data_IF_992087333042
#
_entry.id   IF_992087333042
#
_cell.length_a   1.000
_cell.length_b   1.000
_cell.length_c   1.000
_cell.angle_alpha   90.00
_cell.angle_beta   90.00
_cell.angle_gamma   90.00
#
_symmetry.space_group_name_H-M   'P 1'
#
loop_
_entity.id
_entity.type
_entity.pdbx_description
1 polymer ?
#
# COMPACT_ATOMS: atom_id res chain seq x y z
N UNK A 1 -24.43 5.48 11.42
CA UNK A 1 -23.38 6.53 11.23
C UNK A 1 -22.43 6.13 10.55
N UNK A 2 -21.30 5.72 10.83
CA UNK A 2 -19.86 4.86 10.06
C UNK A 2 -19.96 4.78 8.68
N UNK A 3 -21.10 3.77 8.62
CA UNK A 3 -21.38 3.40 7.24
C UNK A 3 -21.98 4.64 5.58
N UNK A 4 -22.22 5.68 6.16
CA UNK A 4 -22.02 6.59 5.57
C UNK A 4 -21.11 6.98 4.93
N UNK A 5 -20.28 7.36 6.08
CA UNK A 5 -19.14 8.11 5.98
C UNK A 5 -17.73 7.03 5.02
N UNK A 6 -18.00 5.75 4.94
CA UNK A 6 -17.49 4.80 4.41
C UNK A 6 -17.93 4.56 2.84
N UNK A 7 -19.11 4.89 2.31
CA UNK A 7 -19.50 4.92 1.18
C UNK A 7 -19.41 6.14 0.43
N UNK A 8 -19.35 7.48 1.00
CA UNK A 8 -18.52 8.43 0.92
C UNK A 8 -17.14 8.42 0.50
N UNK A 9 -16.42 7.54 0.96
CA UNK A 9 -14.84 7.25 1.01
C UNK A 9 -14.68 6.58 -0.34
N UNK A 10 -15.91 5.52 -0.74
CA UNK A 10 -15.71 4.38 -1.58
C UNK A 10 -16.39 5.18 -2.94
N UNK A 11 -16.89 6.35 -3.05
CA UNK A 11 -17.61 6.71 -4.01
C UNK A 11 -16.94 7.97 -4.42
N UNK A 12 -15.64 8.61 -3.41
CA UNK A 12 -14.36 9.11 -3.77
C UNK A 12 -13.12 8.26 -4.51
N UNK A 13 -13.27 7.23 -4.23
CA UNK A 13 -11.88 6.27 -4.86
C UNK A 13 -12.36 6.01 -6.22
N UNK A 14 -14.09 5.50 -6.37
CA UNK A 14 -14.28 5.57 -7.89
C UNK A 14 -14.28 6.91 -8.48
N UNK A 15 -14.34 8.03 -7.76
CA UNK A 15 -13.99 8.84 -9.27
C UNK A 15 -12.57 9.41 -9.20
N UNK A 16 -11.58 9.10 -7.97
CA UNK A 16 -9.84 8.85 -8.78
C UNK A 16 -9.64 7.92 -9.21
N UNK A 17 -9.98 6.60 -9.00
CA UNK A 17 -9.75 5.52 -10.06
C UNK A 17 -10.16 5.85 -11.89
N UNK A 18 -11.31 6.48 -11.94
CA UNK A 18 -11.57 6.92 -13.30
C UNK A 18 -10.44 7.99 -13.80
N UNK A 19 -10.02 8.92 -12.92
CA UNK A 19 -8.67 9.96 -13.37
C UNK A 19 -7.18 9.13 -13.64
N UNK A 20 -7.10 7.92 -13.51
CA UNK A 20 -5.75 7.63 -13.24
C UNK A 20 -5.29 7.07 -14.19
N UNK A 21 -6.29 6.99 -15.65
CA UNK A 21 -5.93 6.21 -16.50
C UNK A 21 -4.02 7.14 -17.25
N UNK A 22 -3.14 6.46 -16.75
CA UNK A 22 -1.85 7.42 -17.30
C UNK A 22 -0.52 6.15 -17.29
N UNK A 23 -0.42 5.76 -18.57
CA UNK A 23 1.21 4.94 -18.85
C UNK A 23 1.78 5.21 -18.18
N UNK A 24 2.53 4.75 -16.55
CA UNK A 24 3.24 5.65 -15.59
C UNK A 24 4.96 4.59 -16.01
N UNK A 25 5.89 5.27 -16.49
CA UNK A 25 7.18 4.78 -16.58
C UNK A 25 7.15 4.29 -15.28
N UNK A 26 8.21 2.80 -15.75
CA UNK A 26 8.32 1.74 -14.53
C UNK A 26 10.01 1.70 -14.22
N UNK A 27 10.54 2.33 -13.11
CA UNK A 27 11.52 2.78 -13.00
C UNK A 27 12.63 1.73 -12.90
N UNK A 28 13.85 1.59 -13.22
CA UNK A 28 14.64 0.44 -12.43
C UNK A 28 14.88 0.35 -11.30
N UNK A 29 14.01 -0.88 -10.79
CA UNK A 29 14.41 -0.87 -9.05
C UNK A 29 15.91 -0.35 -8.41
N UNK A 30 16.74 -0.93 -9.57
CA UNK A 30 17.75 -0.78 -8.53
C UNK A 30 18.48 0.46 -8.80
N UNK A 31 17.78 1.57 -9.59
CA UNK A 31 17.89 3.39 -9.80
C UNK A 31 16.88 3.50 -8.54
N UNK A 32 15.31 2.85 -8.27
CA UNK A 32 14.41 3.72 -6.99
C UNK A 32 14.90 3.80 -5.84
N UNK A 33 14.94 4.53 -4.79
CA UNK A 33 15.80 5.09 -3.85
C UNK A 33 14.29 5.50 -2.86
N UNK A 34 13.54 6.12 -2.94
CA UNK A 34 12.27 6.22 -2.18
C UNK A 34 10.68 4.99 -2.34
N UNK A 35 10.96 4.34 -1.06
CA UNK A 35 10.06 3.13 -1.32
C UNK A 35 8.90 3.56 -0.39
N UNK A 36 7.88 3.45 -0.94
CA UNK A 36 6.64 3.23 0.31
C UNK A 36 6.07 1.88 0.60
N UNK A 37 5.82 1.54 1.41
CA UNK A 37 4.85 0.37 2.27
C UNK A 37 3.67 0.62 2.32
N UNK A 38 2.52 -0.19 1.90
CA UNK A 38 1.33 0.39 2.93
C UNK A 38 0.34 -0.89 2.80
N UNK A 39 -0.01 -1.26 3.77
CA UNK A 39 -0.45 -2.54 4.46
C UNK A 39 -2.10 -2.52 5.25
N UNK A 40 -2.95 -3.44 5.45
CA UNK A 40 -3.56 -3.91 6.43
C UNK A 40 -3.47 -4.37 7.89
N UNK A 41 -2.85 -3.81 8.96
CA UNK A 41 -3.30 -4.78 10.11
C UNK A 41 -3.71 -5.79 10.10
N UNK A 42 -3.15 -7.34 10.36
CA UNK A 42 -4.05 -8.53 10.14
C UNK A 42 -3.07 -9.99 10.39
N UNK A 43 -2.47 -10.01 12.38
CA UNK A 43 -2.37 -10.55 12.37
C UNK A 43 -0.53 -10.93 12.71
N UNK A 44 0.00 -11.59 13.66
CA UNK A 44 0.77 -11.66 13.89
C UNK A 44 2.30 -12.25 12.50
N UNK A 45 1.42 -12.92 11.97
CA UNK A 45 2.46 -13.53 10.82
C UNK A 45 2.70 -12.36 9.64
N UNK A 46 1.65 -11.80 9.59
CA UNK A 46 1.47 -10.30 8.25
C UNK A 46 2.90 -9.45 8.45
N UNK A 47 2.93 -8.91 10.18
CA UNK A 47 3.75 -8.08 10.70
C UNK A 47 4.93 -8.64 10.37
N UNK A 48 5.32 -10.18 11.11
CA UNK A 48 6.86 -10.43 10.96
C UNK A 48 6.93 -10.73 9.53
N UNK A 49 6.02 -10.77 8.43
CA UNK A 49 6.59 -10.97 7.07
C UNK A 49 7.22 -9.36 6.33
N UNK A 50 6.00 -8.28 6.69
CA UNK A 50 6.68 -7.21 6.60
C UNK A 50 7.61 -6.66 7.36
N UNK A 51 7.63 -6.70 8.23
CA UNK A 51 9.35 -6.65 8.82
C UNK A 51 10.68 -7.09 8.46
N UNK A 52 10.35 -8.29 7.73
CA UNK A 52 11.17 -8.78 6.83
C UNK A 52 11.31 -8.14 5.62
N UNK A 53 10.38 -7.58 4.91
CA UNK A 53 10.23 -7.30 3.83
C UNK A 53 11.10 -5.55 3.29
N UNK A 54 10.32 -5.14 4.71
CA UNK A 54 11.23 -3.33 5.42
C UNK A 54 12.35 -3.36 5.28
N UNK A 55 12.88 -4.99 6.23
CA UNK A 55 14.27 -5.36 6.47
C UNK A 55 15.11 -5.01 5.44
N UNK A 56 14.87 -6.19 4.54
CA UNK A 56 15.49 -6.54 3.10
C UNK A 56 16.03 -5.16 2.10
N UNK A 57 14.57 -4.53 1.91
CA UNK A 57 14.87 -2.96 1.33
C UNK A 57 15.54 -2.17 2.19
N UNK A 58 16.00 -2.21 3.13
CA UNK A 58 16.52 -0.95 3.90
C UNK A 58 18.04 -1.71 3.81
N UNK A 59 18.67 -3.05 3.89
CA UNK A 59 19.53 -3.70 3.52
C UNK A 59 19.94 -3.08 2.15
N UNK A 60 19.06 -3.17 1.05
CA UNK A 60 19.78 -2.51 -0.33
C UNK A 60 19.65 -1.21 -0.35
N UNK A 61 19.64 -0.47 0.94
CA UNK A 61 19.96 1.30 1.10
C UNK A 61 18.82 2.06 0.01
N UNK A 62 17.77 1.39 0.64
CA UNK A 62 16.65 2.11 0.23
C UNK A 62 15.74 2.84 1.34
N UNK A 63 15.15 3.92 0.98
CA UNK A 63 14.51 4.89 1.99
C UNK A 63 13.18 4.87 2.05
N UNK A 64 13.13 3.94 3.09
CA UNK A 64 11.62 2.83 3.52
C UNK A 64 10.55 3.87 4.05
N UNK A 65 9.63 4.35 3.85
CA UNK A 65 8.62 4.65 4.60
C UNK A 65 6.91 3.85 4.72
N UNK A 66 6.76 3.42 6.05
CA UNK A 66 5.86 2.67 6.05
C UNK A 66 4.23 3.22 6.67
N UNK A 67 3.02 2.72 5.68
CA UNK A 67 2.08 3.00 6.70
C UNK A 67 1.25 1.96 6.58
N UNK A 68 0.63 1.81 8.18
CA UNK A 68 -0.35 0.92 8.42
C UNK A 68 -1.58 1.20 8.11
N UNK A 69 -2.64 0.38 7.72
CA UNK A 69 -3.56 0.83 7.96
C UNK A 69 -4.53 -0.23 9.58
N UNK A 70 -4.73 0.46 10.76
CA UNK A 70 -5.47 -0.84 11.64
C UNK A 70 -6.80 -0.82 12.04
N UNK A 71 -7.29 -1.93 11.59
CA UNK A 71 -8.61 -1.92 11.96
C UNK A 71 -8.95 -2.27 13.51
N UNK A 72 -10.20 -1.36 14.04
CA UNK A 72 -10.68 -1.67 15.39
C UNK A 72 -10.52 -2.62 16.00
N UNK A 73 -10.82 -3.66 15.42
CA UNK A 73 -10.73 -5.27 16.43
C UNK A 73 -9.14 -5.37 16.35
N UNK A 74 -7.98 -4.98 15.91
CA UNK A 74 -6.90 -5.51 16.38
C UNK A 74 -5.80 -4.99 17.33
N UNK A 75 -5.54 -6.08 17.89
CA UNK A 75 -4.59 -6.03 19.13
C UNK A 75 -3.38 -4.63 18.78
N UNK A 76 -3.34 -3.50 19.39
CA UNK A 76 -1.99 -2.86 19.48
C UNK A 76 -0.70 -3.45 19.76
N UNK A 77 -0.26 -3.98 18.78
CA UNK A 77 1.10 -4.45 18.61
C UNK A 77 2.00 -3.35 18.63
N UNK A 78 3.20 -3.36 19.37
CA UNK A 78 3.82 -2.23 19.57
C UNK A 78 4.68 -1.63 18.21
N UNK A 79 3.83 -1.07 17.68
CA UNK A 79 4.06 -0.64 16.00
C UNK A 79 5.11 0.66 16.05
N UNK A 80 6.07 0.95 15.31
CA UNK A 80 7.03 1.41 15.09
C UNK A 80 6.80 2.12 13.71
N UNK A 81 5.77 1.78 13.11
CA UNK A 81 5.21 2.61 12.11
C UNK A 81 4.27 3.28 12.28
N UNK A 82 3.98 4.65 11.40
CA UNK A 82 2.91 4.90 11.05
C UNK A 82 1.93 4.92 11.17
N UNK A 83 0.96 5.21 11.76
CA UNK A 83 -0.62 4.19 11.47
C UNK A 83 -1.51 5.06 10.84
N UNK A 84 -3.10 5.02 10.38
CA UNK A 84 -4.17 5.48 10.73
C UNK A 84 -5.09 3.97 10.69
N UNK A 85 -6.38 4.57 10.73
CA UNK A 85 -7.61 3.59 11.48
C UNK A 85 -9.22 4.43 11.50
N UNK A 86 -9.58 3.71 11.02
CA UNK A 86 -11.34 4.27 10.85
C UNK A 86 -11.91 5.53 11.56
N UNK A 87 -11.05 5.80 12.81
CA UNK A 87 -11.53 6.84 13.61
C UNK A 87 -11.16 7.76 12.84
N UNK A 88 -9.53 8.07 12.00
CA UNK A 88 -9.27 9.17 10.90
C UNK A 88 -10.39 9.34 10.16
N UNK A 89 -11.83 9.07 10.17
CA UNK A 89 -12.59 9.16 8.69
C UNK A 89 -13.97 10.22 9.55
N UNK A 90 -13.43 11.74 8.68
CA UNK A 90 -14.45 12.66 9.01
C UNK A 90 -16.15 12.08 8.33
N UNK A 91 -16.60 12.83 8.75
CA UNK A 91 -18.29 12.82 8.55
C UNK A 91 -18.44 12.57 7.08
N UNK A 92 -17.57 13.96 6.46
CA UNK A 92 -17.69 14.10 4.71
C UNK A 92 -16.92 13.09 4.09
N UNK A 93 -16.32 11.83 4.58
CA UNK A 93 -15.74 11.02 4.14
C UNK A 93 -14.42 11.17 3.57
N UNK A 94 -13.27 11.77 4.24
CA UNK A 94 -12.26 12.06 3.68
C UNK A 94 -11.09 11.61 5.49
N UNK A 95 -10.24 11.46 4.74
CA UNK A 95 -9.59 10.60 5.90
C UNK A 95 -8.79 12.00 6.89
N UNK A 96 -8.61 12.15 7.38
CA UNK A 96 -8.07 13.10 8.57
C UNK A 96 -6.99 12.67 9.54
N UNK A 97 -5.98 11.98 8.74
CA UNK A 97 -4.57 11.44 9.44
C UNK A 97 -3.25 12.27 9.24
N UNK A 98 -2.35 13.08 10.09
CA UNK A 98 -1.45 13.77 9.64
C UNK A 98 0.02 12.88 8.80
N UNK A 99 -0.07 11.71 9.25
CA UNK A 99 0.48 10.86 8.84
C UNK A 99 0.00 10.28 7.58
N UNK A 100 -1.03 10.22 7.43
CA UNK A 100 -1.53 9.70 5.48
C UNK A 100 -1.34 10.97 4.77
N UNK A 101 -1.65 12.30 5.52
CA UNK A 101 -0.93 13.49 4.45
C UNK A 101 0.44 13.54 4.43
N UNK A 102 1.23 13.26 5.15
CA UNK A 102 2.87 12.90 4.79
C UNK A 102 3.02 12.04 4.04
N UNK A 103 2.54 10.64 3.79
CA UNK A 103 2.35 9.70 3.02
C UNK A 103 1.95 9.98 1.55
N UNK A 104 1.00 10.87 1.40
CA UNK A 104 0.36 10.77 -0.08
C UNK A 104 1.23 11.92 -0.60
N UNK A 105 2.26 12.96 0.22
CA UNK A 105 2.57 13.87 -0.58
C UNK A 105 4.61 13.26 -0.73
N UNK A 106 4.96 12.51 -0.02
CA UNK A 106 6.05 11.94 -0.31
C UNK A 106 6.23 11.32 -1.68
N UNK A 107 7.18 11.68 -2.56
CA UNK A 107 7.73 11.34 -3.74
C UNK A 107 8.34 10.06 -3.65
N UNK A 108 7.51 8.58 -3.91
CA UNK A 108 7.94 7.43 -4.15
C UNK A 108 8.75 6.74 -5.74
N UNK A 109 9.19 6.25 -5.46
CA UNK A 109 9.57 5.61 -6.92
C UNK A 109 9.07 4.09 -6.87
N UNK A 110 8.89 3.75 -6.00
CA UNK A 110 7.74 2.65 -5.64
C UNK A 110 6.89 2.27 -4.52
N UNK A 111 5.64 2.31 -4.50
CA UNK A 111 5.09 1.78 -3.26
C UNK A 111 4.32 0.55 -3.76
N UNK A 112 4.87 -0.70 -2.38
CA UNK A 112 4.25 -1.96 -2.51
C UNK A 112 2.66 -2.09 -1.32
N UNK A 113 1.59 -2.51 -1.94
CA UNK A 113 0.53 -2.56 -1.19
C UNK A 113 0.73 -4.15 -1.19
N UNK A 114 0.53 -4.30 0.19
CA UNK A 114 1.44 -5.54 0.36
C UNK A 114 0.07 -6.64 1.26
N UNK A 115 -1.49 -5.99 0.72
CA UNK A 115 -2.73 -6.36 1.16
C UNK A 115 -3.17 -7.56 -0.06
N UNK A 116 -3.79 -8.34 -0.06
CA UNK A 116 -3.81 -9.62 -0.81
C UNK A 116 -5.48 -9.42 -1.15
N UNK A 117 -6.01 -8.36 -0.65
CA UNK A 117 -7.43 -7.76 -0.38
C UNK A 117 -7.64 -6.17 0.07
N UNK A 118 -7.88 -5.49 -0.55
CA UNK A 118 -7.76 -3.74 -0.40
C UNK A 118 -9.08 -3.27 0.35
N UNK A 119 -9.04 -3.16 1.41
CA UNK A 119 -10.39 -2.36 2.04
C UNK A 119 -10.56 -0.69 1.40
N UNK A 120 -11.26 0.09 2.02
CA UNK A 120 -11.55 1.33 1.39
C UNK A 120 -10.67 2.39 1.82
N UNK A 121 -10.05 2.36 2.67
CA UNK A 121 -9.03 3.47 3.42
C UNK A 121 -7.80 3.09 2.47
N UNK A 122 -7.50 2.09 2.92
CA UNK A 122 -6.10 1.79 1.78
C UNK A 122 -6.11 1.81 0.84
N UNK A 123 -6.87 1.70 0.03
CA UNK A 123 -7.19 1.66 -1.45
C UNK A 123 -7.52 3.97 -1.93
N UNK A 124 -7.75 4.27 -0.48
CA UNK A 124 -8.30 5.44 -0.87
C UNK A 124 -6.28 6.42 -0.79
N UNK A 125 -5.57 5.78 0.06
CA UNK A 125 -4.16 6.74 0.37
C UNK A 125 -3.34 5.58 -0.69
N UNK A 126 -3.23 4.36 -1.41
CA UNK A 126 -2.76 4.31 -2.44
C UNK A 126 -3.51 5.16 -3.72
N UNK A 127 -4.33 5.04 -4.16
CA UNK A 127 -4.61 6.12 -5.24
C UNK A 127 -4.36 7.60 -5.14
N UNK A 128 -4.10 8.20 -3.78
CA UNK A 128 -3.58 9.27 -3.98
C UNK A 128 -2.08 9.56 -3.28
N UNK A 129 -1.57 8.38 -3.36
CA UNK A 129 -0.60 8.26 -2.83
C UNK A 129 1.00 8.94 -4.43
N UNK A 130 1.81 10.11 -4.36
CA UNK A 130 2.85 10.55 -5.36
C UNK A 130 3.99 9.49 -5.27
N UNK A 131 3.40 7.56 -5.93
CA UNK A 131 4.11 7.06 -6.32
C UNK A 131 4.39 7.17 -7.83
N UNK A 132 5.72 6.60 -8.55
CA UNK A 132 5.76 6.61 -10.08
C UNK A 132 5.51 5.13 -10.18
N UNK A 133 5.68 4.26 -9.89
CA UNK A 133 5.17 2.63 -9.79
C UNK A 133 4.42 2.16 -8.42
N UNK A 134 3.16 1.33 -8.23
CA UNK A 134 2.62 1.21 -7.65
C UNK A 134 2.62 -0.43 -7.95
N UNK A 135 2.81 -1.46 -6.63
CA UNK A 135 3.18 -2.86 -6.99
C UNK A 135 2.29 -3.67 -5.92
N UNK A 136 2.10 -4.43 -6.21
CA UNK A 136 1.00 -5.95 -5.51
C UNK A 136 0.79 -7.00 -6.04
N UNK A 137 -0.36 -7.27 -5.00
CA UNK A 137 -0.78 -8.60 -5.40
C UNK A 137 -2.13 -8.24 -6.50
N UNK A 138 -2.02 -9.32 -7.63
CA UNK A 138 -3.44 -9.56 -8.24
C UNK A 138 -4.45 -9.79 -7.88
N UNK A 139 -5.62 -8.89 -7.33
CA UNK A 139 -7.25 -9.05 -7.47
C UNK A 139 -8.06 -7.93 -8.40
N UNK A 140 -9.40 -8.16 -8.44
CA UNK A 140 -10.60 -7.36 -9.33
C UNK A 140 -9.86 -6.06 -8.70
N UNK A 141 -10.32 -6.28 -7.32
CA UNK A 141 -9.67 -4.63 -6.89
C UNK A 141 -8.31 -3.84 -7.17
N UNK A 142 -7.40 -4.83 -6.69
CA UNK A 142 -6.11 -4.15 -7.32
C UNK A 142 -5.66 -3.65 -8.44
N UNK A 143 -6.62 -4.43 -9.68
CA UNK A 143 -6.23 -4.18 -10.48
C UNK A 143 -6.31 -3.03 -11.68
N UNK A 144 -7.44 -2.20 -10.79
CA UNK A 144 -7.73 -0.58 -10.61
C UNK A 144 -6.95 0.29 -10.13
N UNK A 145 -6.07 -0.23 -9.46
CA UNK A 145 -5.12 1.14 -8.55
C UNK A 145 -3.80 0.36 -8.65
N UNK A 146 -3.41 -0.28 -9.39
CA UNK A 146 -1.72 -1.16 -9.40
C UNK A 146 -1.08 -0.87 -10.66
N UNK A 147 0.00 -0.59 -10.93
CA UNK A 147 0.61 -0.25 -12.07
C UNK A 147 1.33 -2.15 -12.62
N UNK A 148 1.93 -2.54 -11.64
CA UNK A 148 2.33 -4.02 -11.59
C UNK A 148 1.95 -4.95 -10.43
N UNK A 149 1.45 -6.64 -10.89
CA UNK A 149 0.59 -7.31 -9.81
C UNK A 149 1.74 -8.57 -10.46
N UNK A 150 1.74 -9.34 -9.48
CA UNK A 150 1.84 -10.93 -9.63
C UNK A 150 0.55 -11.57 -9.03
N UNK A 151 0.19 -12.72 -9.57
CA UNK A 151 -0.66 -13.76 -9.15
C UNK A 151 -0.29 -14.44 -7.84
N UNK A 152 -0.76 -14.70 -7.33
CA UNK A 152 -0.63 -15.96 -6.12
C UNK A 152 -1.76 -17.05 -5.86
N UNK A 153 -1.28 -18.00 -5.65
CA UNK A 153 -1.86 -19.11 -6.03
C UNK A 153 -2.41 -19.81 -4.05
N UNK A 154 -1.75 -18.90 -3.12
CA UNK A 154 -1.76 -18.77 -1.77
C UNK A 154 -1.45 -17.89 -0.98
N UNK A 155 -2.04 -17.81 0.27
CA UNK A 155 -1.87 -16.43 0.98
C UNK A 155 -0.76 -16.65 2.05
N UNK A 156 0.29 -16.64 1.46
CA UNK A 156 1.68 -16.79 2.37
C UNK A 156 2.32 -15.93 2.37
N UNK A 157 2.45 -15.08 3.34
CA UNK A 157 3.15 -14.16 3.13
C UNK A 157 4.41 -13.68 3.30
N UNK A 158 5.03 -14.29 4.03
CA UNK A 158 6.92 -14.68 3.64
C UNK A 158 6.85 -14.49 1.77
N UNK A 159 5.97 -15.91 1.59
CA UNK A 159 6.89 -16.35 0.51
C UNK A 159 6.32 -15.57 -0.88
N UNK A 160 5.06 -14.86 -0.86
CA UNK A 160 4.75 -13.91 -1.75
C UNK A 160 5.25 -12.63 -1.64
N UNK A 161 5.81 -12.16 -0.45
CA UNK A 161 6.65 -10.65 -0.44
C UNK A 161 7.59 -10.66 -0.78
N UNK A 162 8.31 -12.14 -1.05
CA UNK A 162 9.87 -12.29 -1.24
C UNK A 162 9.83 -12.45 -3.10
N UNK A 163 8.30 -13.11 -3.74
CA UNK A 163 8.46 -13.43 -4.73
C UNK A 163 7.83 -12.13 -5.39
N UNK A 164 7.05 -10.73 -4.95
CA UNK A 164 7.03 -9.72 -5.43
C UNK A 164 8.65 -8.66 -5.45
N UNK A 165 8.81 -9.05 -4.66
CA UNK A 165 9.91 -8.34 -4.64
C UNK A 165 11.47 -8.65 -5.53
N UNK A 166 11.23 -10.13 -5.95
CA UNK A 166 11.77 -10.66 -7.06
C UNK A 166 11.13 -10.14 -8.43
N UNK A 167 10.24 -10.26 -8.51
CA UNK A 167 9.58 -9.66 -9.93
C UNK A 167 9.97 -8.16 -9.76
N UNK A 168 9.81 -7.61 -9.05
CA UNK A 168 9.90 -6.02 -8.81
C UNK A 168 11.57 -5.71 -9.37
N UNK A 169 12.60 -6.42 -8.72
CA UNK A 169 13.85 -6.37 -9.44
C UNK A 169 13.99 -6.34 -10.88
N UNK A 170 13.21 -7.23 -11.13
CA UNK A 170 13.30 -8.07 -12.55
C UNK A 170 12.39 -7.20 -13.93
N UNK A 171 11.87 -5.96 -13.56
CA UNK A 171 11.04 -5.48 -14.42
C UNK A 171 11.87 -4.59 -15.65
N UNK A 172 12.87 -4.32 -15.51
CA UNK A 172 13.80 -3.19 -16.16
C UNK A 172 14.88 -4.64 -16.97
N UNK A 173 15.19 -5.50 -16.95
CA UNK A 173 16.23 -6.33 -17.51
C UNK A 173 15.19 -6.84 -18.94
N UNK A 174 14.20 -6.39 -19.16
CA UNK A 174 13.55 -6.56 -20.88
C UNK A 174 13.83 -5.15 -21.87
#
# INVERSE_FOLDING_TARGET
MLGINIKLLQIRNSQLVKSQYSNRPNPSFRSAKNIGVIFTMEGKEKFTAVKSFVKQLNEMQKNVEVLTFVPKTEENYEFKYDYFSENHLSFTGIIEAEEVKKFEKQPFDYLYLLDFSTNPFVKNVVLKSNAVSRVGFYTDENSQILDFMINVSDKNYPREFEELLKYTKDLNHQ
#
